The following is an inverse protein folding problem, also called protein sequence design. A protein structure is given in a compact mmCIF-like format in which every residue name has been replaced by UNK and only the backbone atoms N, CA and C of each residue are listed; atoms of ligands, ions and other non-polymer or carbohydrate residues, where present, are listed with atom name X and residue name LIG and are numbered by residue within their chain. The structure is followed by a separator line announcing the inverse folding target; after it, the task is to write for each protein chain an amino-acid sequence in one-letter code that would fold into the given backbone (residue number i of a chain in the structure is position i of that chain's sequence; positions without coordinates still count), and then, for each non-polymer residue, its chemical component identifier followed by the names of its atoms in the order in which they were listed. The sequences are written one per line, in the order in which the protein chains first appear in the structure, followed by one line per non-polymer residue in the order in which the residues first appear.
data_IF_608523123082
#
_entry.id   IF_608523123082
#
_cell.length_a   1.000
_cell.length_b   1.000
_cell.length_c   1.000
_cell.angle_alpha   90.00
_cell.angle_beta   90.00
_cell.angle_gamma   90.00
#
_symmetry.space_group_name_H-M   'P 1'
#
loop_
_entity.id
_entity.type
_entity.pdbx_description
1 polymer ?
#
# COMPACT_ATOMS: atom_id res chain seq x y z
N UNK A 1 -10.20 8.89 -23.29
CA UNK A 1 -10.22 9.18 -24.51
C UNK A 1 -9.19 8.80 -25.51
N UNK A 2 -9.55 7.81 -26.57
CA UNK A 2 -8.32 7.84 -27.43
C UNK A 2 -8.31 8.26 -28.93
N UNK A 3 -7.23 8.84 -29.06
CA UNK A 3 -6.67 9.53 -30.17
C UNK A 3 -7.28 8.96 -31.63
N UNK A 4 -7.64 9.62 -32.59
CA UNK A 4 -8.13 8.81 -34.02
C UNK A 4 -7.23 7.78 -34.75
N UNK A 5 -5.98 8.03 -34.50
CA UNK A 5 -4.30 7.10 -34.68
C UNK A 5 -4.28 5.88 -33.81
N UNK A 6 -5.42 5.52 -33.10
CA UNK A 6 -5.64 4.58 -32.77
C UNK A 6 -7.13 3.90 -32.24
N UNK A 7 -7.32 2.27 -32.77
CA UNK A 7 -8.29 1.68 -32.92
C UNK A 7 -8.58 0.53 -31.95
N UNK A 8 -9.35 0.28 -32.00
CA UNK A 8 -9.46 -1.25 -31.03
C UNK A 8 -9.86 -2.43 -32.19
N UNK A 9 -8.91 -3.64 -31.98
CA UNK A 9 -8.79 -4.46 -33.09
C UNK A 9 -9.21 -6.06 -32.01
N UNK A 10 -9.46 -6.97 -32.81
CA UNK A 10 -10.24 -8.55 -32.44
C UNK A 10 -8.88 -8.43 -32.99
N UNK A 11 -7.79 -9.48 -32.17
CA UNK A 11 -6.63 -10.20 -32.51
C UNK A 11 -6.51 -11.51 -31.77
N UNK A 12 -5.71 -12.98 -32.39
CA UNK A 12 -5.42 -14.30 -32.09
C UNK A 12 -4.36 -14.31 -31.66
N UNK A 13 -3.93 -13.58 -31.08
CA UNK A 13 -1.62 -14.06 -30.93
C UNK A 13 -1.70 -14.96 -29.42
N UNK A 14 -2.82 -15.05 -28.89
CA UNK A 14 -2.48 -16.03 -27.70
C UNK A 14 -3.16 -17.45 -27.87
N UNK A 15 -3.65 -17.58 -28.66
CA UNK A 15 -4.34 -18.99 -29.28
C UNK A 15 -5.94 -19.03 -28.58
N UNK A 16 -6.34 -17.65 -28.74
CA UNK A 16 -7.86 -17.44 -28.39
C UNK A 16 -7.91 -15.98 -28.73
N UNK A 17 -9.37 -15.48 -29.08
CA UNK A 17 -9.59 -14.55 -29.38
C UNK A 17 -9.74 -13.50 -28.47
N UNK A 18 -9.28 -12.33 -28.29
CA UNK A 18 -8.61 -11.25 -27.75
C UNK A 18 -8.69 -9.69 -28.33
N UNK A 19 -8.88 -8.98 -27.75
CA UNK A 19 -9.38 -7.50 -28.16
C UNK A 19 -8.22 -6.81 -27.55
N UNK A 20 -7.53 -5.55 -28.09
CA UNK A 20 -6.34 -4.46 -28.04
C UNK A 20 -6.38 -3.37 -28.75
N UNK A 21 -5.73 -2.54 -28.44
CA UNK A 21 -5.60 -1.33 -28.79
C UNK A 21 -4.19 -1.48 -29.85
N UNK A 22 -4.59 -1.15 -31.44
CA UNK A 22 -3.63 -0.78 -32.34
C UNK A 22 -3.33 0.44 -33.45
N UNK A 23 -1.91 0.88 -33.68
CA UNK A 23 -1.58 1.86 -34.45
C UNK A 23 -2.42 1.86 -35.45
N UNK A 24 -2.94 3.14 -36.01
CA UNK A 24 -3.58 3.10 -37.43
C UNK A 24 -2.41 3.47 -38.71
N UNK A 25 -1.94 4.29 -38.35
CA UNK A 25 -0.28 4.79 -39.31
C UNK A 25 1.18 4.54 -38.04
N UNK A 26 2.25 4.84 -38.68
CA UNK A 26 3.52 5.28 -37.93
C UNK A 26 3.15 6.26 -36.88
N UNK A 27 3.78 6.16 -35.79
CA UNK A 27 3.29 6.69 -34.51
C UNK A 27 5.03 7.60 -34.65
N UNK A 28 5.47 8.64 -34.56
CA UNK A 28 6.75 9.28 -33.89
C UNK A 28 6.80 8.86 -32.54
N UNK A 29 7.71 8.66 -31.59
CA UNK A 29 7.82 8.53 -30.60
C UNK A 29 7.15 9.75 -29.49
N UNK A 30 6.99 9.79 -27.77
CA UNK A 30 5.94 10.44 -27.50
C UNK A 30 4.77 10.95 -28.10
N UNK A 31 4.22 10.64 -28.70
CA UNK A 31 3.12 10.74 -29.55
C UNK A 31 1.81 10.13 -28.40
N UNK A 32 0.85 10.94 -28.15
CA UNK A 32 -0.23 10.61 -27.33
C UNK A 32 -0.98 9.41 -27.86
N UNK A 33 -1.24 8.19 -26.79
CA UNK A 33 -2.20 7.25 -27.39
C UNK A 33 -3.87 7.32 -26.43
N UNK A 34 -3.29 7.67 -25.82
CA UNK A 34 -4.62 7.91 -24.83
C UNK A 34 -4.83 9.02 -23.84
N UNK A 35 -5.67 9.59 -23.49
CA UNK A 35 -5.42 10.69 -22.94
C UNK A 35 -6.84 10.46 -22.37
N UNK A 36 -7.06 11.03 -20.22
CA UNK A 36 -8.05 11.25 -19.93
C UNK A 36 -8.79 12.71 -19.86
N UNK A 37 -10.24 12.60 -19.85
CA UNK A 37 -10.29 14.02 -19.66
C UNK A 37 -11.25 14.07 -18.48
N UNK A 38 -10.68 14.10 -17.39
CA UNK A 38 -10.76 14.61 -15.95
C UNK A 38 -12.38 15.37 -15.90
N UNK A 39 -12.74 16.19 -16.69
CA UNK A 39 -13.92 16.89 -16.30
C UNK A 39 -15.11 16.44 -17.29
N UNK A 40 -15.22 15.18 -18.20
CA UNK A 40 -16.14 14.65 -18.46
C UNK A 40 -16.16 13.05 -18.52
N UNK A 41 -14.88 12.77 -18.15
CA UNK A 41 -14.72 10.91 -17.60
C UNK A 41 -14.60 10.69 -16.27
N UNK A 42 -15.66 10.67 -15.38
CA UNK A 42 -15.31 10.47 -14.11
C UNK A 42 -14.66 9.16 -13.76
N UNK A 43 -13.94 8.69 -12.86
CA UNK A 43 -13.71 7.43 -12.64
C UNK A 43 -14.15 6.67 -11.59
N UNK A 44 -14.64 6.05 -12.11
CA UNK A 44 -15.41 4.85 -11.46
C UNK A 44 -14.60 4.21 -10.43
N UNK A 45 -14.53 3.90 -9.25
CA UNK A 45 -13.60 3.10 -7.99
C UNK A 45 -14.48 2.18 -7.23
N UNK A 46 -13.79 1.19 -7.12
CA UNK A 46 -14.16 0.23 -6.01
C UNK A 46 -13.09 -0.08 -5.00
N UNK A 47 -13.39 -0.84 -4.20
CA UNK A 47 -12.33 -0.91 -2.82
C UNK A 47 -12.59 -2.88 -3.52
N UNK A 48 -11.64 -3.61 -2.69
CA UNK A 48 -11.67 -4.82 -3.33
C UNK A 48 -13.42 -5.72 -2.85
N UNK A 49 -13.23 -5.53 -1.57
CA UNK A 49 -14.39 -5.67 -0.74
C UNK A 49 -15.30 -5.90 -2.10
N UNK A 50 -15.80 -4.44 -2.49
CA UNK A 50 -17.23 -3.82 -3.34
C UNK A 50 -16.83 -4.94 -4.50
N UNK A 51 -15.89 -4.91 -5.00
CA UNK A 51 -15.59 -5.91 -5.99
C UNK A 51 -16.21 -7.28 -5.53
N UNK A 52 -15.37 -8.06 -5.21
CA UNK A 52 -15.38 -9.11 -4.79
C UNK A 52 -17.10 -9.89 -4.71
N UNK A 53 -17.80 -8.75 -3.81
CA UNK A 53 -19.36 -8.71 -3.32
C UNK A 53 -20.38 -8.48 -5.20
N UNK A 54 -19.67 -7.59 -6.16
CA UNK A 54 -20.52 -7.24 -6.95
C UNK A 54 -21.01 -8.69 -7.92
N UNK A 55 -22.36 -8.80 -8.29
CA UNK A 55 -22.49 -9.50 -9.59
C UNK A 55 -21.78 -9.80 -10.38
N UNK A 56 -21.23 -8.94 -11.37
CA UNK A 56 -20.26 -8.82 -12.64
C UNK A 56 -18.66 -8.95 -12.12
N UNK A 57 -18.66 -9.36 -11.19
CA UNK A 57 -16.96 -9.49 -9.86
C UNK A 57 -15.90 -9.49 -11.26
N UNK A 58 -16.30 -10.54 -11.97
CA UNK A 58 -15.35 -10.92 -13.55
C UNK A 58 -14.77 -10.24 -14.02
N UNK A 59 -15.91 -9.53 -14.35
CA UNK A 59 -15.71 -7.91 -15.43
C UNK A 59 -15.06 -6.91 -14.86
N UNK A 60 -15.51 -6.22 -13.84
CA UNK A 60 -14.90 -5.47 -13.24
C UNK A 60 -13.18 -5.69 -12.65
N UNK A 61 -12.62 -7.11 -12.41
CA UNK A 61 -11.61 -7.61 -11.99
C UNK A 61 -10.71 -7.22 -13.94
N UNK A 62 -10.91 -7.98 -14.73
CA UNK A 62 -10.62 -7.95 -15.95
C UNK A 62 -10.24 -6.60 -16.06
N UNK A 63 -11.05 -5.84 -16.49
CA UNK A 63 -10.92 -4.24 -16.64
C UNK A 63 -10.89 -3.27 -15.15
N UNK A 64 -9.80 -3.75 -14.58
CA UNK A 64 -9.39 -2.85 -13.26
C UNK A 64 -7.81 -2.37 -13.53
N UNK A 65 -7.41 -1.53 -12.53
CA UNK A 65 -6.39 -1.08 -12.17
C UNK A 65 -6.53 -0.16 -11.13
N UNK A 66 -5.50 -0.49 -10.11
CA UNK A 66 -5.14 0.71 -9.05
C UNK A 66 -4.94 1.99 -8.91
N UNK A 67 -5.44 2.89 -8.39
CA UNK A 67 -5.47 4.40 -8.50
C UNK A 67 -5.18 4.74 -6.42
N UNK A 68 -5.52 3.57 -5.98
CA UNK A 68 -4.68 4.06 -5.01
C UNK A 68 -4.63 2.40 -3.73
N UNK A 69 -4.27 2.33 -2.60
CA UNK A 69 -4.16 1.09 -2.08
C UNK A 69 -5.93 1.07 -1.52
N UNK A 70 -6.48 -0.43 -1.54
CA UNK A 70 -7.75 -0.76 -1.78
C UNK A 70 -8.53 -0.25 -2.72
N UNK A 71 -8.35 0.99 -3.81
CA UNK A 71 -9.03 1.50 -4.54
C UNK A 71 -8.88 1.18 -6.05
N UNK A 72 -9.48 0.49 -6.76
CA UNK A 72 -9.55 0.23 -8.25
C UNK A 72 -10.58 0.79 -9.35
N UNK A 73 -10.12 1.61 -9.87
CA UNK A 73 -10.67 1.86 -11.32
C UNK A 73 -11.35 1.36 -11.96
N UNK A 74 -12.22 0.59 -12.29
CA UNK A 74 -13.05 -0.48 -13.33
C UNK A 74 -14.61 -0.30 -13.62
N UNK A 75 -14.92 -1.36 -14.36
CA UNK A 75 -15.94 -0.88 -15.04
C UNK A 75 -16.85 -2.16 -15.29
N UNK A 76 -18.52 -1.98 -15.34
CA UNK A 76 -19.25 -3.43 -15.80
C UNK A 76 -19.19 -3.40 -17.35
N UNK A 77 -19.29 -1.78 -17.91
CA UNK A 77 -19.44 -2.12 -19.47
C UNK A 77 -17.95 -1.40 -20.11
N UNK A 78 -16.98 -2.46 -20.14
CA UNK A 78 -15.95 -1.81 -20.84
C UNK A 78 -16.11 -1.84 -22.42
N UNK A 79 -17.38 -2.47 -23.27
CA UNK A 79 -18.07 -2.19 -24.59
C UNK A 79 -18.10 -1.02 -24.90
N UNK A 80 -18.60 0.35 -24.00
CA UNK A 80 -18.67 1.20 -23.92
C UNK A 80 -17.45 2.36 -24.25
N UNK A 81 -16.75 1.90 -23.78
CA UNK A 81 -14.66 2.76 -23.71
C UNK A 81 -13.84 1.49 -24.32
N UNK A 82 -13.65 1.91 -25.29
CA UNK A 82 -12.34 1.35 -25.66
C UNK A 82 -11.48 1.25 -24.66
N UNK A 83 -11.24 2.38 -24.37
CA UNK A 83 -9.78 2.69 -23.27
C UNK A 83 -9.53 1.35 -22.50
N UNK A 84 -10.47 1.13 -21.75
CA UNK A 84 -10.08 -0.36 -21.30
C UNK A 84 -9.18 -1.80 -21.60
N UNK A 85 -9.10 -1.71 -22.91
CA UNK A 85 -8.41 -2.55 -23.72
C UNK A 85 -6.72 -2.58 -23.84
N UNK A 86 -6.67 -1.60 -23.17
CA UNK A 86 -4.92 -1.65 -23.29
C UNK A 86 -4.19 -3.22 -22.91
N UNK A 87 -3.47 -3.43 -23.09
CA UNK A 87 -3.01 -5.05 -23.26
C UNK A 87 -1.50 -4.86 -22.84
N UNK A 88 -1.19 -5.74 -22.14
CA UNK A 88 0.38 -5.68 -21.09
C UNK A 88 1.29 -6.10 -22.07
N UNK A 89 2.91 -5.45 -22.02
CA UNK A 89 3.89 -5.94 -22.46
C UNK A 89 5.07 -5.69 -21.53
N UNK A 90 5.52 -6.67 -21.19
CA UNK A 90 6.88 -6.85 -20.49
C UNK A 90 8.29 -5.88 -21.12
N UNK A 91 7.91 -5.96 -22.51
CA UNK A 91 8.66 -5.06 -23.22
C UNK A 91 7.46 -3.38 -24.09
N UNK A 92 7.06 -2.89 -23.25
CA UNK A 92 6.31 -1.72 -24.16
C UNK A 92 6.70 -1.37 -24.95
N UNK A 93 5.31 -0.38 -25.92
CA UNK A 93 6.21 0.51 -26.98
C UNK A 93 5.38 1.85 -26.38
N UNK A 94 4.52 1.53 -25.30
CA UNK A 94 3.51 2.68 -24.53
C UNK A 94 4.70 2.26 -23.05
N UNK A 95 4.24 4.53 -22.59
CA UNK A 95 4.59 4.24 -21.23
C UNK A 95 3.50 5.51 -20.35
N UNK A 96 3.30 5.97 -19.45
CA UNK A 96 2.58 6.86 -18.58
C UNK A 96 2.90 7.99 -18.99
N UNK A 97 2.70 9.38 -18.45
CA UNK A 97 2.50 10.72 -18.46
C UNK A 97 2.07 11.28 -17.50
N UNK A 98 1.98 10.71 -16.04
CA UNK A 98 1.58 10.69 -15.03
C UNK A 98 -0.05 9.88 -15.39
N UNK A 99 -1.00 10.46 -14.44
CA UNK A 99 -2.17 9.51 -14.48
C UNK A 99 -3.23 9.69 -15.67
N UNK A 100 -3.25 11.35 -16.14
CA UNK A 100 -3.82 11.58 -17.19
C UNK A 100 -3.78 11.23 -18.77
N UNK A 101 -2.33 10.63 -19.43
CA UNK A 101 -2.15 10.34 -20.48
C UNK A 101 -0.84 9.17 -20.79
N UNK A 102 -1.17 8.33 -21.52
CA UNK A 102 -0.20 7.39 -22.11
C UNK A 102 0.29 7.89 -23.65
N UNK A 103 1.64 8.12 -23.95
CA UNK A 103 2.51 8.16 -25.04
C UNK A 103 3.13 6.77 -25.20
N UNK A 104 3.52 7.36 -26.68
CA UNK A 104 4.35 6.15 -27.15
C UNK A 104 6.13 6.49 -26.57
N UNK A 105 6.59 5.42 -26.41
CA UNK A 105 8.30 5.84 -25.78
C UNK A 105 9.23 5.31 -26.41
N UNK A 106 8.53 4.37 -27.68
CA UNK A 106 9.71 4.53 -29.04
C UNK A 106 8.76 4.70 -30.50
N UNK A 107 8.72 5.25 -31.71
CA UNK A 107 8.67 4.49 -32.69
C UNK A 107 7.72 3.60 -32.51
N UNK A 108 6.32 3.42 -33.44
CA UNK A 108 5.85 2.30 -33.23
C UNK A 108 4.67 2.46 -35.20
N UNK A 109 4.94 0.95 -35.61
CA UNK A 109 4.47 0.91 -36.89
C UNK A 109 2.89 0.80 -36.64
N UNK A 110 2.69 1.46 -38.21
CA UNK A 110 1.16 0.79 -38.48
C UNK A 110 0.68 -0.20 -37.82
N UNK A 111 -0.38 -1.30 -37.54
CA UNK A 111 -0.75 -2.60 -37.00
C UNK A 111 0.47 -2.98 -36.07
N UNK A 112 1.76 -2.39 -35.24
CA UNK A 112 1.51 -2.84 -34.00
C UNK A 112 0.85 -2.01 -32.60
N UNK A 113 0.38 -3.68 -32.29
CA UNK A 113 -0.47 -3.61 -30.60
C UNK A 113 -0.10 -2.19 -29.75
N UNK A 114 -0.47 -1.63 -29.26
CA UNK A 114 -0.02 -0.55 -28.04
C UNK A 114 -0.56 -1.22 -26.77
N UNK A 115 0.79 -1.46 -26.22
CA UNK A 115 0.74 -2.03 -25.07
C UNK A 115 1.70 -0.91 -23.96
N UNK A 116 1.27 -1.09 -22.39
CA UNK A 116 2.19 -0.61 -21.88
C UNK A 116 2.29 -2.07 -20.46
N UNK A 117 3.24 -1.78 -19.41
CA UNK A 117 3.78 -2.49 -18.48
C UNK A 117 2.59 -1.89 -17.19
N UNK A 118 1.80 -3.28 -17.32
CA UNK A 118 0.94 -3.03 -16.23
C UNK A 118 1.80 -2.50 -14.47
N UNK A 119 2.82 -3.42 -14.48
CA UNK A 119 3.88 -3.11 -13.55
C UNK A 119 3.83 -1.51 -12.92
N UNK A 120 3.67 -0.51 -14.12
CA UNK A 120 3.60 0.66 -13.59
C UNK A 120 2.08 1.36 -13.19
N UNK A 121 0.49 0.40 -13.02
CA UNK A 121 -0.42 0.56 -12.16
C UNK A 121 -0.32 -0.14 -11.44
N UNK A 122 0.04 -1.02 -10.85
CA UNK A 122 -0.23 -1.87 -9.94
C UNK A 122 0.71 -1.87 -8.68
N UNK A 123 0.36 -2.81 -8.13
CA UNK A 123 1.30 -3.36 -7.13
C UNK A 123 0.63 -4.68 -6.35
N UNK A 124 1.35 -5.69 -5.54
CA UNK A 124 0.56 -6.40 -5.02
C UNK A 124 -0.17 -7.17 -4.04
N UNK A 125 -0.91 -5.96 -3.96
CA UNK A 125 -2.18 -6.09 -3.64
C UNK A 125 -3.65 -5.72 -4.91
N UNK A 126 -2.94 -6.10 -6.44
CA UNK A 126 -3.74 -6.20 -6.97
C UNK A 126 -4.44 -7.22 -7.73
N UNK A 127 -5.54 -6.97 -8.16
CA UNK A 127 -6.99 -7.89 -8.39
C UNK A 127 -6.29 -9.01 -9.57
N UNK A 128 -5.40 -8.69 -10.07
CA UNK A 128 -4.02 -9.64 -10.89
C UNK A 128 -3.17 -10.10 -10.45
N UNK A 129 -3.08 -9.87 -8.98
CA UNK A 129 -1.90 -11.00 -8.93
C UNK A 129 -1.41 -12.15 -9.10
N UNK A 130 -0.61 -12.70 -9.86
CA UNK A 130 -0.03 -13.91 -10.24
C UNK A 130 -1.02 -14.17 -11.35
N UNK A 131 -1.08 -13.20 -12.35
CA UNK A 131 -1.41 -13.14 -13.75
C UNK A 131 -0.23 -14.17 -14.65
N UNK A 132 -0.56 -14.87 -15.37
CA UNK A 132 0.26 -15.47 -16.43
C UNK A 132 0.78 -14.91 -17.25
N UNK A 133 1.90 -14.23 -17.69
CA UNK A 133 1.86 -13.27 -18.88
C UNK A 133 2.44 -13.80 -20.01
N UNK A 134 1.64 -13.60 -21.01
CA UNK A 134 1.88 -14.23 -22.77
C UNK A 134 2.54 -13.39 -23.37
N UNK A 135 3.21 -12.19 -23.07
CA UNK A 135 3.46 -10.91 -24.22
C UNK A 135 4.09 -11.75 -24.81
N UNK A 136 4.96 -12.68 -25.15
CA UNK A 136 5.99 -12.77 -26.08
C UNK A 136 7.15 -12.09 -25.90
N UNK A 137 8.09 -10.77 -24.99
CA UNK A 137 8.62 -10.06 -24.96
C UNK A 137 10.21 -11.40 -24.66
N UNK A 138 10.89 -10.85 -25.45
CA UNK A 138 12.36 -11.78 -24.90
C UNK A 138 12.62 -12.11 -23.42
N UNK A 139 12.27 -10.59 -23.16
CA UNK A 139 12.66 -10.56 -21.02
C UNK A 139 11.32 -10.63 -20.56
N UNK A 140 10.31 -11.53 -20.69
CA UNK A 140 8.84 -11.65 -20.06
C UNK A 140 9.21 -12.41 -18.83
N UNK A 141 8.30 -11.32 -17.79
CA UNK A 141 8.34 -12.04 -16.66
C UNK A 141 7.77 -13.47 -16.25
N UNK A 142 7.34 -13.93 -17.26
CA UNK A 142 6.31 -15.37 -17.16
C UNK A 142 4.94 -15.13 -16.04
N UNK A 143 5.21 -14.54 -14.90
CA UNK A 143 3.87 -14.16 -14.16
C UNK A 143 4.10 -12.82 -13.39
N UNK A 144 3.14 -11.63 -13.35
CA UNK A 144 3.10 -10.45 -13.01
C UNK A 144 2.88 -10.77 -11.26
N UNK A 145 4.01 -10.39 -10.57
CA UNK A 145 3.97 -10.92 -9.17
C UNK A 145 3.27 -9.13 -8.92
N UNK A 146 3.82 -7.55 -9.77
CA UNK A 146 3.77 -6.73 -9.38
C UNK A 146 4.34 -6.23 -7.89
N UNK A 147 5.68 -6.38 -7.56
CA UNK A 147 6.57 -6.14 -6.85
C UNK A 147 7.67 -5.14 -7.18
N UNK A 148 7.32 -4.71 -8.56
CA UNK A 148 8.43 -4.20 -9.30
C UNK A 148 8.60 -2.38 -8.74
N UNK A 149 7.48 -2.12 -8.44
CA UNK A 149 7.78 -0.71 -7.75
C UNK A 149 8.74 -0.55 -6.62
N UNK A 150 8.91 -1.85 -5.75
CA UNK A 150 10.32 -2.18 -5.27
C UNK A 150 12.07 -1.74 -5.45
N UNK A 151 12.06 -2.85 -6.95
CA UNK A 151 13.18 -3.07 -7.67
C UNK A 151 13.32 -1.36 -8.20
N UNK A 152 14.81 -1.23 -7.37
CA UNK A 152 15.63 0.07 -8.65
C UNK A 152 15.75 -0.12 -9.72
N UNK A 153 15.97 -1.38 -10.06
CA UNK A 153 16.10 -1.61 -11.54
C UNK A 153 14.86 -0.65 -12.31
N UNK A 154 13.81 -1.43 -12.05
CA UNK A 154 12.61 -1.62 -13.07
C UNK A 154 12.51 0.59 -12.53
N UNK A 155 12.32 0.41 -11.37
CA UNK A 155 11.62 2.30 -11.10
C UNK A 155 13.07 3.73 -11.93
N UNK A 156 14.69 2.89 -12.05
CA UNK A 156 15.20 3.19 -12.69
C UNK A 156 14.76 3.55 -14.19
N UNK A 157 14.62 2.29 -14.56
CA UNK A 157 13.73 2.56 -16.52
C UNK A 157 12.72 3.23 -16.52
N UNK A 158 11.57 3.39 -15.81
CA UNK A 158 10.37 3.86 -15.78
C UNK A 158 10.29 5.31 -15.09
N UNK A 159 11.16 5.99 -14.19
CA UNK A 159 10.95 6.70 -13.60
C UNK A 159 10.28 8.00 -14.27
N UNK A 160 9.14 8.38 -13.74
CA UNK A 160 8.15 9.73 -14.28
C UNK A 160 7.40 8.74 -14.98
N UNK A 161 7.21 7.31 -15.35
CA UNK A 161 6.70 7.10 -16.18
C UNK A 161 5.92 5.67 -15.80
N UNK A 162 5.36 5.71 -14.48
CA UNK A 162 4.38 4.96 -14.06
C UNK A 162 3.51 5.84 -13.17
N UNK A 163 2.32 5.18 -12.61
CA UNK A 163 1.27 6.39 -11.61
C UNK A 163 1.80 6.93 -10.97
N UNK A 164 0.71 8.06 -10.97
CA UNK A 164 1.24 9.00 -9.39
C UNK A 164 1.28 7.96 -8.40
N UNK A 165 0.09 6.90 -7.93
CA UNK A 165 0.33 5.83 -7.14
C UNK A 165 1.34 4.79 -6.54
N UNK A 166 2.12 4.48 -8.34
CA UNK A 166 3.07 3.30 -8.12
C UNK A 166 4.08 4.46 -7.80
N UNK A 167 4.49 5.84 -8.14
CA UNK A 167 5.74 6.78 -7.41
C UNK A 167 5.18 6.94 -5.97
N UNK A 168 4.02 7.25 -5.74
CA UNK A 168 3.75 7.12 -3.89
C UNK A 168 4.32 6.12 -3.47
N UNK A 169 3.74 4.88 -4.01
CA UNK A 169 4.35 3.61 -3.35
C UNK A 169 5.82 3.51 -3.53
N UNK A 170 6.80 4.06 -4.48
CA UNK A 170 7.98 3.94 -4.70
C UNK A 170 8.95 4.78 -3.50
N UNK A 171 7.88 5.69 -3.23
CA UNK A 171 8.62 6.63 -2.54
C UNK A 171 8.54 6.00 -0.75
N UNK A 172 7.81 5.30 -0.38
CA UNK A 172 8.35 4.62 0.52
C UNK A 172 9.27 4.00 1.36
N UNK A 173 9.90 3.10 -0.40
CA UNK A 173 11.11 2.55 -0.16
C UNK A 173 12.50 3.54 -0.24
N UNK A 174 12.27 4.96 0.36
CA UNK A 174 13.16 5.50 0.17
C UNK A 174 13.69 5.96 -0.98
N UNK A 175 13.52 7.30 -1.44
CA UNK A 175 13.62 7.87 -2.76
C UNK A 175 14.62 8.67 -2.37
N UNK A 176 16.02 8.52 -3.29
CA UNK A 176 17.35 9.59 -3.19
C UNK A 176 18.22 9.35 -1.97
N UNK A 177 19.15 8.36 -1.73
CA UNK A 177 19.99 9.14 -1.06
C UNK A 177 20.56 9.25 0.43
N UNK A 178 19.63 8.69 1.19
CA UNK A 178 20.06 9.09 2.84
C UNK A 178 19.26 8.81 3.91
N UNK A 179 17.61 8.01 3.25
CA UNK A 179 17.15 7.50 4.28
C UNK A 179 16.83 6.10 4.51
N UNK A 180 16.70 5.82 5.98
CA UNK A 180 15.88 4.15 6.09
C UNK A 180 14.52 4.04 5.44
N UNK A 181 14.54 2.93 4.54
CA UNK A 181 13.66 2.57 3.79
C UNK A 181 12.14 1.96 4.90
N UNK A 182 11.22 2.39 4.36
CA UNK A 182 10.07 1.54 5.49
C UNK A 182 9.62 0.24 4.69
N UNK A 183 9.29 -1.00 5.29
CA UNK A 183 9.44 -2.00 4.84
C UNK A 183 8.07 -2.74 5.57
N UNK A 184 7.49 -3.29 4.74
CA UNK A 184 6.59 -4.11 4.83
C UNK A 184 6.12 -5.59 4.63
N UNK A 185 5.67 -6.83 4.60
CA UNK A 185 5.92 -8.07 4.01
C UNK A 185 5.13 -8.00 2.75
N UNK A 186 5.93 -8.43 1.67
CA UNK A 186 4.86 -8.80 0.69
C UNK A 186 3.39 -9.14 0.55
N UNK A 187 3.21 -10.53 1.68
CA UNK A 187 2.14 -10.86 1.85
C UNK A 187 0.80 -10.15 2.59
N UNK A 188 1.45 -8.82 3.09
CA UNK A 188 0.44 -8.13 3.58
C UNK A 188 0.19 -6.83 2.26
N UNK A 189 -0.93 -6.17 2.49
CA UNK A 189 -2.11 -5.06 2.00
C UNK A 189 -3.03 -3.82 3.13
N UNK A 190 -2.86 -2.92 2.53
CA UNK A 190 -4.32 -2.28 2.83
C UNK A 190 -4.92 -1.97 2.57
N UNK A 191 -6.03 -2.22 3.60
CA UNK A 191 -7.86 -2.44 3.24
C UNK A 191 -8.56 -1.99 4.02
N UNK A 192 -9.90 -1.18 3.43
CA UNK A 192 -10.72 -0.65 4.51
C UNK A 192 -11.56 -1.41 5.32
N UNK A 193 -10.93 -1.13 6.61
CA UNK A 193 -11.63 -1.96 8.06
C UNK A 193 -13.40 -1.05 8.22
N UNK A 194 -13.20 0.23 7.80
CA UNK A 194 -14.41 0.79 7.51
C UNK A 194 -14.72 1.59 6.25
N UNK A 195 -15.69 2.62 6.31
CA UNK A 195 -15.83 3.70 5.43
C UNK A 195 -14.49 5.14 5.12
N UNK A 196 -14.00 4.85 6.79
CA UNK A 196 -12.99 6.12 7.01
C UNK A 196 -11.79 5.78 7.41
N UNK A 197 -11.41 4.37 7.80
CA UNK A 197 -10.66 3.87 8.52
C UNK A 197 -9.81 2.65 7.70
N UNK A 198 -8.98 2.56 7.84
CA UNK A 198 -7.76 1.41 6.90
C UNK A 198 -6.77 0.82 8.01
N UNK A 199 -6.87 -0.53 7.48
CA UNK A 199 -5.83 -1.08 8.37
C UNK A 199 -5.00 -1.99 7.28
N UNK A 200 -3.52 -2.76 8.29
CA UNK A 200 -2.55 -3.20 7.53
C UNK A 200 -3.66 -5.22 7.78
N UNK A 201 -3.42 -5.67 6.57
CA UNK A 201 -3.84 -7.26 6.52
C UNK A 201 -3.08 -7.92 5.95
N UNK A 202 -2.76 -9.00 6.15
CA UNK A 202 -2.53 -10.57 5.15
C UNK A 202 -3.44 -10.73 4.01
N UNK A 203 -2.80 -10.51 2.76
CA UNK A 203 -3.66 -10.61 1.32
C UNK A 203 -4.29 -12.02 1.88
N UNK A 204 -5.32 -11.86 0.61
CA UNK A 204 -6.26 -13.06 0.87
C UNK A 204 -6.17 -14.20 -0.07
N UNK A 205 -4.88 -14.33 -0.86
CA UNK A 205 -4.37 -15.69 -1.33
C UNK A 205 -3.55 -16.54 -0.47
N UNK A 206 -4.13 -17.81 -0.80
CA UNK A 206 -3.94 -18.65 0.05
C UNK A 206 -2.68 -18.74 0.68
N UNK A 207 -1.18 -18.40 0.17
CA UNK A 207 0.27 -18.98 -0.07
C UNK A 207 0.07 -17.41 1.23
N UNK A 208 -0.25 -16.49 1.49
CA UNK A 208 0.33 -15.79 2.14
C UNK A 208 -0.30 -15.31 3.39
N UNK A 209 0.66 -16.71 4.01
CA UNK A 209 0.52 -16.98 5.66
C UNK A 209 1.79 -16.25 6.04
N UNK A 210 1.59 -15.61 6.99
CA UNK A 210 2.83 -14.98 7.94
C UNK A 210 3.06 -16.21 9.07
N UNK A 211 4.44 -16.66 9.58
CA UNK A 211 4.54 -17.53 10.76
C UNK A 211 4.84 -16.68 11.33
N UNK A 212 4.82 -17.62 13.23
CA UNK A 212 5.33 -17.34 14.27
C UNK A 212 6.92 -16.58 14.04
N UNK A 213 7.28 -15.08 14.34
CA UNK A 213 8.87 -14.68 14.58
C UNK A 213 8.89 -14.28 13.00
N UNK A 214 8.48 -14.41 12.22
CA UNK A 214 8.85 -13.37 11.01
C UNK A 214 8.68 -11.76 11.48
N UNK A 215 9.32 -11.08 10.52
CA UNK A 215 9.56 -9.80 10.81
C UNK A 215 8.12 -9.47 9.40
N UNK A 216 7.03 -8.78 10.11
CA UNK A 216 5.97 -8.23 9.25
C UNK A 216 6.00 -6.88 8.82
N UNK A 217 6.63 -5.84 9.27
CA UNK A 217 6.87 -4.58 8.96
C UNK A 217 8.46 -4.05 9.54
N UNK A 218 8.52 -3.10 9.03
CA UNK A 218 9.44 -1.90 10.06
C UNK A 218 9.22 -0.27 9.81
N UNK A 219 9.29 0.29 10.99
CA UNK A 219 8.57 1.61 10.65
C UNK A 219 9.96 2.65 10.05
N UNK A 220 9.36 3.11 9.02
CA UNK A 220 10.63 4.61 8.82
C UNK A 220 9.75 5.36 8.99
N UNK A 221 10.52 6.74 8.70
CA UNK A 221 10.90 8.40 9.38
C UNK A 221 11.38 9.26 10.10
N UNK A 222 10.87 10.44 9.85
CA UNK A 222 11.93 11.56 10.50
C UNK A 222 12.04 11.01 12.26
N UNK A 223 12.69 11.41 13.11
CA UNK A 223 13.15 10.95 14.23
C UNK A 223 12.90 12.41 14.71
N UNK A 224 12.06 13.25 15.64
CA UNK A 224 11.98 14.43 16.73
C UNK A 224 11.75 13.98 18.48
N UNK A 225 11.99 15.01 18.94
CA UNK A 225 12.40 15.05 20.21
C UNK A 225 11.46 15.66 20.68
N UNK A 226 10.54 14.84 21.80
CA UNK A 226 8.74 15.33 22.50
C UNK A 226 8.46 16.99 22.40
N UNK A 227 9.22 17.17 23.08
CA UNK A 227 8.92 18.88 23.00
C UNK A 227 8.63 19.59 21.24
N UNK A 228 9.33 19.23 19.80
CA UNK A 228 8.90 19.43 18.86
C UNK A 228 7.39 18.81 18.35
N UNK A 229 7.60 17.89 19.26
CA UNK A 229 6.43 17.11 18.57
C UNK A 229 5.38 17.76 19.32
N UNK A 230 5.27 17.99 20.30
CA UNK A 230 3.79 18.47 21.06
C UNK A 230 4.04 20.49 20.92
N UNK A 231 4.87 20.88 20.33
CA UNK A 231 4.68 22.10 19.71
C UNK A 231 3.71 22.72 19.58
N UNK A 232 2.69 23.33 20.02
CA UNK A 232 1.62 23.84 19.43
C UNK A 232 1.41 23.99 18.02
N UNK A 233 0.58 23.14 17.46
CA UNK A 233 0.47 23.71 15.95
C UNK A 233 1.39 23.21 14.84
N UNK A 234 2.87 22.15 15.43
CA UNK A 234 3.72 21.25 14.80
C UNK A 234 3.03 20.36 13.87
N UNK A 235 2.34 19.94 14.36
CA UNK A 235 2.22 18.81 13.84
C UNK A 235 0.33 18.74 13.17
N UNK A 236 -0.08 18.27 12.17
CA UNK A 236 -1.63 17.81 11.94
C UNK A 236 -1.82 16.46 12.70
N UNK A 237 -3.27 16.46 13.44
CA UNK A 237 -3.86 15.65 14.15
C UNK A 237 -3.76 14.08 13.28
N UNK A 238 -3.41 14.21 11.77
CA UNK A 238 -3.58 13.00 11.21
C UNK A 238 -1.63 12.47 11.15
N UNK A 239 -0.78 13.34 11.20
CA UNK A 239 0.56 13.29 11.63
C UNK A 239 1.13 12.98 12.81
N UNK A 240 0.04 13.40 13.89
CA UNK A 240 -0.14 12.96 15.03
C UNK A 240 -0.61 11.15 15.34
N UNK A 241 -1.93 10.82 14.96
CA UNK A 241 -2.31 9.66 14.82
C UNK A 241 -0.93 8.76 13.71
N UNK A 242 -0.40 8.70 12.95
CA UNK A 242 0.64 8.38 12.44
C UNK A 242 1.59 7.83 13.52
N UNK A 243 2.40 8.89 14.23
CA UNK A 243 3.20 8.63 15.01
C UNK A 243 3.80 7.47 15.87
N UNK A 244 5.13 7.07 15.96
CA UNK A 244 5.31 5.87 16.75
C UNK A 244 6.14 6.55 18.29
N UNK A 245 6.45 6.43 19.35
CA UNK A 245 7.57 6.85 19.96
C UNK A 245 8.27 5.56 20.03
N UNK A 246 9.57 6.23 19.61
CA UNK A 246 10.49 4.90 19.51
C UNK A 246 11.79 4.50 20.84
N UNK A 247 11.97 5.85 21.44
CA UNK A 247 12.56 5.81 22.90
C UNK A 247 11.85 6.61 23.69
N UNK A 248 12.51 7.24 24.52
CA UNK A 248 11.96 8.16 25.52
C UNK A 248 12.72 9.17 25.28
N UNK A 249 11.33 10.47 24.95
CA UNK A 249 11.41 11.75 24.61
C UNK A 249 11.76 11.63 22.80
N UNK A 250 12.09 10.87 22.21
CA UNK A 250 11.87 10.33 20.55
C UNK A 250 10.89 10.07 19.54
N UNK A 251 10.54 10.31 19.24
CA UNK A 251 9.51 9.37 17.90
C UNK A 251 9.61 9.63 16.53
N UNK A 252 8.83 8.84 16.48
CA UNK A 252 9.08 8.70 14.70
C UNK A 252 7.74 9.19 14.41
N UNK A 253 8.20 10.17 12.99
CA UNK A 253 6.71 10.46 12.75
C UNK A 253 7.25 10.35 11.33
N UNK A 254 5.59 10.35 10.34
CA UNK A 254 5.84 10.36 8.60
C UNK A 254 6.18 11.18 8.29
N UNK A 255 7.48 10.90 7.31
CA UNK A 255 8.37 12.08 6.75
C UNK A 255 8.02 12.95 6.14
N UNK A 256 8.48 13.67 6.49
CA UNK A 256 8.74 15.06 5.85
C UNK A 256 8.65 15.40 4.54
N UNK A 257 8.01 14.62 3.86
CA UNK A 257 7.45 14.62 2.45
C UNK A 257 7.88 15.80 1.66
N UNK A 258 8.01 16.82 0.28
CA UNK A 258 7.50 17.61 -0.25
C UNK A 258 6.36 17.87 -1.11
N UNK A 259 5.81 16.15 -0.63
CA UNK A 259 4.82 15.91 -1.70
C UNK A 259 3.26 15.26 -0.85
N UNK A 260 2.18 15.67 -1.02
CA UNK A 260 0.59 15.82 -0.43
C UNK A 260 0.51 15.03 0.66
N UNK A 261 0.77 13.73 0.41
CA UNK A 261 0.52 12.05 1.54
C UNK A 261 2.27 11.84 1.77
N UNK A 262 2.33 12.10 3.26
CA UNK A 262 3.22 11.60 3.98
C UNK A 262 3.46 10.66 4.55
N UNK A 263 2.00 9.45 4.55
CA UNK A 263 2.32 8.41 5.40
C UNK A 263 2.53 7.02 4.58
N UNK A 264 3.42 6.64 5.59
CA UNK A 264 3.78 5.09 4.76
C UNK A 264 2.98 4.05 5.18
N UNK A 265 3.20 3.02 4.27
CA UNK A 265 1.75 1.68 4.28
C UNK A 265 2.40 1.11 6.18
N UNK A 266 3.53 1.23 6.48
CA UNK A 266 3.51 0.69 7.66
C UNK A 266 3.00 1.49 8.89
N UNK A 267 2.43 2.56 8.64
CA UNK A 267 2.20 3.62 9.47
C UNK A 267 0.63 3.38 10.30
N UNK A 268 -0.13 2.64 9.17
CA UNK A 268 -1.46 1.87 9.30
C UNK A 268 -1.94 0.41 10.38
N UNK A 269 -0.86 -0.01 11.27
CA UNK A 269 -0.92 -0.60 11.68
C UNK A 269 -1.83 -0.43 12.98
N UNK A 270 -3.36 -1.41 13.37
CA UNK A 270 -4.07 -0.97 13.98
C UNK A 270 -3.87 -1.54 15.37
N UNK A 271 -4.53 -0.57 16.93
CA UNK A 271 -4.67 -1.53 17.84
C UNK A 271 -5.31 -2.72 18.20
N UNK A 272 -5.37 -3.79 18.54
CA UNK A 272 -5.86 -4.74 19.53
C UNK A 272 -5.18 -5.29 20.58
N UNK A 273 -6.29 -5.68 21.78
CA UNK A 273 -5.96 -5.73 22.53
C UNK A 273 -5.69 -7.12 23.03
N UNK A 274 -5.69 -8.10 21.98
CA UNK A 274 -5.21 -9.24 21.74
C UNK A 274 -4.46 -9.22 20.25
N UNK A 275 -3.08 -8.37 20.69
CA UNK A 275 -2.39 -8.19 18.98
C UNK A 275 -2.01 -9.54 18.08
N UNK A 276 -1.96 -9.56 16.68
CA UNK A 276 -1.23 -10.36 15.55
C UNK A 276 0.12 -10.62 16.17
N UNK A 277 0.31 -9.17 16.30
CA UNK A 277 2.04 -8.70 16.31
C UNK A 277 2.46 -7.88 17.58
N UNK A 278 3.78 -8.01 17.51
CA UNK A 278 4.38 -6.94 18.91
C UNK A 278 6.08 -6.46 18.62
N UNK A 279 6.96 -5.82 19.29
CA UNK A 279 7.74 -4.76 19.15
C UNK A 279 8.82 -5.85 19.26
N UNK A 280 9.89 -6.32 17.72
CA UNK A 280 11.14 -6.97 18.39
C UNK A 280 12.27 -6.03 18.85
N UNK A 281 11.98 -4.42 18.38
CA UNK A 281 12.86 -3.64 18.85
C UNK A 281 11.96 -2.29 18.89
N UNK A 282 12.74 -0.96 18.36
CA UNK A 282 11.71 0.22 18.72
C UNK A 282 11.33 0.64 17.87
N UNK A 283 11.22 -0.34 15.62
CA UNK A 283 10.72 0.19 14.95
C UNK A 283 10.43 -1.00 14.18
N UNK A 284 10.88 -2.56 14.46
CA UNK A 284 10.51 -3.69 14.03
C UNK A 284 9.25 -4.19 14.80
N UNK A 285 8.02 -4.73 13.95
CA UNK A 285 7.44 -5.39 14.05
C UNK A 285 7.24 -7.05 13.98
N UNK A 286 7.08 -7.85 14.56
CA UNK A 286 7.38 -9.24 14.32
C UNK A 286 6.35 -10.21 14.70
N UNK A 287 5.42 -10.92 14.02
CA UNK A 287 4.25 -11.46 14.61
C UNK A 287 4.72 -12.71 15.67
N UNK A 288 3.35 -12.66 16.64
CA UNK A 288 3.74 -13.06 18.00
C UNK A 288 2.68 -14.74 17.64
N UNK A 289 1.90 -14.85 16.63
CA UNK A 289 1.72 -16.18 16.39
C UNK A 289 1.71 -16.80 14.70
N UNK A 290 1.29 -17.52 13.75
CA UNK A 290 0.79 -17.81 12.76
C UNK A 290 -0.30 -17.01 12.26
N UNK A 291 -0.06 -16.20 11.45
CA UNK A 291 -1.04 -15.24 10.62
C UNK A 291 -1.50 -15.71 9.52
N UNK A 292 -3.15 -15.88 9.41
CA UNK A 292 -3.37 -16.43 8.10
C UNK A 292 -4.08 -15.33 6.84
N UNK A 293 -4.03 -15.66 5.85
CA UNK A 293 -4.85 -14.96 4.66
C UNK A 293 -5.94 -14.30 5.05
N UNK A 294 -5.85 -12.47 5.20
CA UNK A 294 -7.36 -11.80 5.54
C UNK A 294 -7.15 -11.38 7.15
N UNK A 295 -5.80 -12.19 7.95
CA UNK A 295 -6.20 -11.56 9.07
C UNK A 295 -5.46 -10.21 9.20
N UNK A 296 -6.03 -9.50 10.48
CA UNK A 296 -5.78 -7.86 10.35
C UNK A 296 -4.01 -7.72 10.94
N UNK A 297 -3.11 -7.28 10.77
CA UNK A 297 -1.75 -6.89 11.46
C UNK A 297 -2.09 -6.03 12.18
N UNK A 298 -1.95 -6.34 13.91
CA UNK A 298 -2.28 -5.34 14.99
C UNK A 298 -0.94 -5.80 16.02
N UNK A 299 -0.91 -4.68 16.80
CA UNK A 299 -0.58 -4.14 17.82
C UNK A 299 -0.72 -3.99 19.06
N UNK A 300 -0.30 -4.30 20.44
CA UNK A 300 -1.20 -3.27 20.98
C UNK A 300 -0.41 -2.42 22.15
N UNK A 301 -1.02 -1.23 21.13
CA UNK A 301 -0.30 0.52 21.61
C UNK A 301 0.40 0.54 23.32
N UNK A 302 0.18 -0.40 23.76
CA UNK A 302 0.54 -0.23 25.40
C UNK A 302 2.45 -0.99 25.51
N UNK A 303 2.66 -1.88 24.24
CA UNK A 303 3.92 -1.96 24.02
C UNK A 303 5.46 -0.45 23.60
N UNK A 304 4.25 0.37 23.35
CA UNK A 304 4.83 1.34 22.35
C UNK A 304 4.57 2.56 22.89
N UNK A 305 4.03 3.02 24.13
CA UNK A 305 3.81 4.44 24.69
C UNK A 305 4.21 4.07 25.96
N UNK A 306 4.50 4.71 26.70
CA UNK A 306 5.09 5.33 28.00
C UNK A 306 4.29 6.27 28.96
N UNK A 307 3.63 7.27 28.22
CA UNK A 307 2.55 7.64 29.02
C UNK A 307 3.11 9.86 28.84
N UNK A 308 3.86 9.81 28.14
CA UNK A 308 4.56 11.28 27.52
C UNK A 308 3.41 12.16 26.91
N UNK A 309 2.59 11.01 26.08
CA UNK A 309 1.47 11.89 25.70
C UNK A 309 0.25 12.04 26.14
N UNK A 310 -0.76 13.01 25.59
CA UNK A 310 -2.42 11.75 26.34
C UNK A 310 -2.89 12.70 24.86
N UNK A 311 -2.49 12.26 24.23
CA UNK A 311 -3.15 13.05 22.77
C UNK A 311 -4.57 11.84 22.21
N UNK A 312 -5.74 11.98 22.12
CA UNK A 312 -6.76 11.51 21.98
C UNK A 312 -6.54 10.27 20.89
N UNK A 313 -5.68 10.19 20.09
CA UNK A 313 -5.72 8.92 18.89
C UNK A 313 -4.47 8.06 19.78
N UNK A 314 -3.85 8.17 21.07
CA UNK A 314 -3.65 7.37 21.82
C UNK A 314 -4.45 6.82 23.18
N UNK A 315 -5.80 7.67 23.41
CA UNK A 315 -6.49 7.45 24.84
C UNK A 315 -8.10 7.70 23.92
N UNK A 316 -8.13 6.31 23.90
CA UNK A 316 -9.79 6.24 23.07
C UNK A 316 -10.61 4.82 23.23
N UNK A 317 -11.78 4.87 23.16
CA UNK A 317 -12.44 3.64 23.31
C UNK A 317 -12.50 2.84 22.19
N UNK A 318 -11.94 1.90 22.94
CA UNK A 318 -11.58 0.50 21.81
C UNK A 318 -12.24 -0.22 21.02
N UNK A 319 -12.66 -0.78 20.21
CA UNK A 319 -13.30 -1.44 19.22
C UNK A 319 -13.07 -2.76 18.57
N UNK A 320 -11.71 -3.00 19.04
CA UNK A 320 -11.07 -3.63 18.22
C UNK A 320 -11.28 -5.36 18.15
N UNK A 321 -12.92 -5.75 18.93
CA UNK A 321 -13.48 -6.73 19.05
C UNK A 321 -13.00 -7.91 19.25
N UNK A 322 -11.83 -8.25 20.20
CA UNK A 322 -11.07 -9.05 20.63
C UNK A 322 -12.16 -9.67 22.22
N UNK A 323 -11.65 -10.55 22.44
CA UNK A 323 -12.88 -11.43 23.87
C UNK A 323 -11.92 -10.44 24.97
N UNK A 324 -10.89 -10.11 24.84
CA UNK A 324 -10.35 -9.75 26.20
C UNK A 324 -10.20 -8.10 25.72
N UNK A 325 -11.00 -7.09 24.95
CA UNK A 325 -10.83 -5.30 24.82
C UNK A 325 -11.31 -4.89 26.21
N UNK A 326 -10.24 -3.90 26.23
CA UNK A 326 -10.20 -3.23 27.35
C UNK A 326 -10.95 -2.28 27.07
N UNK A 327 -11.83 -1.87 26.03
CA UNK A 327 -12.93 -1.55 25.98
C UNK A 327 -12.51 0.52 25.76
N UNK A 328 -11.49 0.75 27.28
CA UNK A 328 -10.44 1.81 26.68
C UNK A 328 -9.19 1.69 26.91
N UNK A 329 -8.06 2.34 26.12
CA UNK A 329 -6.64 2.51 25.85
C UNK A 329 -6.46 3.56 25.91
N UNK A 330 -5.23 3.39 26.80
CA UNK A 330 -4.41 5.05 27.52
C UNK A 330 -2.92 4.52 27.15
N UNK A 331 -2.29 5.42 27.11
CA UNK A 331 -0.80 5.78 27.09
C UNK A 331 -0.52 5.52 28.13
N UNK A 332 -0.84 4.76 29.31
CA UNK A 332 -0.40 4.37 30.83
C UNK A 332 -0.50 2.35 30.62
N UNK A 333 -1.33 2.28 29.55
CA UNK A 333 -1.40 0.52 29.91
C UNK A 333 -0.17 -0.19 30.07
N UNK A 334 0.87 0.45 29.43
CA UNK A 334 1.78 -0.72 29.85
C UNK A 334 2.14 -0.87 31.20
N UNK A 335 1.52 -0.41 32.13
CA UNK A 335 1.54 -0.48 33.91
C UNK A 335 0.76 -1.63 34.16
N UNK A 336 -0.36 -2.27 33.38
CA UNK A 336 -1.22 -2.85 33.49
C UNK A 336 -0.62 -4.23 33.81
N UNK A 337 -0.28 -5.30 35.21
CA UNK A 337 0.80 -6.64 35.26
C UNK A 337 0.01 -7.27 34.56
N UNK A 338 -0.98 -7.51 33.87
CA UNK A 338 -1.38 -8.73 33.04
C UNK A 338 -1.14 -8.31 32.01
N UNK A 339 -0.66 -7.27 31.36
CA UNK A 339 -0.38 -6.92 30.22
C UNK A 339 0.98 -7.35 30.12
N UNK A 340 1.75 -6.83 31.13
CA UNK A 340 3.36 -6.67 31.44
C UNK A 340 3.68 -8.18 31.41
N UNK A 341 2.68 -9.47 32.33
CA UNK A 341 3.11 -10.93 32.09
C UNK A 341 2.69 -11.50 30.24
N UNK A 342 1.94 -10.94 29.46
CA UNK A 342 1.54 -11.78 28.22
C UNK A 342 2.18 -11.30 27.10
N UNK A 343 2.51 -9.88 27.21
CA UNK A 343 3.18 -9.56 26.27
C UNK A 343 4.78 -8.80 26.18
N UNK A 344 4.97 -8.46 27.56
CA UNK A 344 6.36 -7.94 28.03
C UNK A 344 7.57 -8.59 27.11
N UNK A 345 7.24 -9.55 26.77
CA UNK A 345 8.69 -9.75 25.32
C UNK A 345 8.85 -8.78 24.12
N UNK A 346 7.29 -8.85 23.85
CA UNK A 346 6.96 -7.83 22.97
C UNK A 346 7.01 -6.53 23.26
N UNK A 347 7.20 -6.07 24.32
CA UNK A 347 7.46 -4.24 24.67
C UNK A 347 8.51 -3.61 23.95
N UNK A 348 8.66 -2.35 23.12
CA UNK A 348 9.59 -1.70 22.68
C UNK A 348 10.99 -1.53 23.59
N UNK A 349 12.12 -1.19 23.74
CA UNK A 349 12.79 -1.58 24.67
C UNK A 349 13.15 -0.60 25.26
N UNK A 350 12.41 0.59 25.08
CA UNK A 350 12.56 1.30 26.04
C UNK A 350 11.12 1.48 27.05
N UNK A 351 10.36 0.74 26.44
CA UNK A 351 9.08 0.82 27.82
C UNK A 351 8.89 -0.02 28.87
N UNK A 352 10.35 -1.00 28.29
CA UNK A 352 11.23 -2.37 28.86
C UNK A 352 11.60 -1.35 30.35
N UNK A 353 12.31 -0.75 30.14
CA UNK A 353 13.17 -0.23 30.83
C UNK A 353 12.61 0.50 31.83
N UNK A 354 11.19 1.53 31.02
CA UNK A 354 10.60 2.36 32.06
C UNK A 354 9.87 1.28 33.30
N UNK A 355 9.33 0.39 32.88
CA UNK A 355 8.83 -0.71 33.66
C UNK A 355 9.77 -1.53 34.72
N UNK A 356 11.20 -1.26 34.11
CA UNK A 356 12.35 -2.09 35.56
C UNK A 356 12.74 -0.81 36.30
N UNK A 357 12.30 0.74 35.76
CA UNK A 357 13.05 1.63 36.24
C UNK A 357 11.81 2.46 37.65
N UNK A 358 9.88 1.37 37.10
CA UNK A 358 9.62 2.19 37.59
C UNK A 358 8.15 0.57 38.32
N UNK A 359 8.93 -0.12 38.60
CA UNK A 359 8.37 -1.40 38.85
C UNK A 359 6.98 -1.31 39.63
N UNK A 360 6.22 -0.81 40.34
CA UNK A 360 4.88 -0.47 40.62
C UNK A 360 4.57 0.70 40.77
N UNK A 361 3.90 1.52 40.03
CA UNK A 361 2.99 1.82 40.05
C UNK A 361 1.75 2.03 41.10
N UNK A 362 2.26 1.81 42.31
CA UNK A 362 0.67 1.23 43.23
C UNK A 362 -0.41 2.77 42.70
N UNK A 363 -1.50 2.36 42.23
CA UNK A 363 -2.60 3.09 42.42
C UNK A 363 -2.51 4.69 43.40
N UNK A 364 -2.49 5.47 42.89
CA UNK A 364 -3.00 6.25 44.33
C UNK A 364 -4.16 6.14 44.99
#
# INVERSE_FOLDING_TARGET
MLPPQVQLEAFQFYGFECHGLFAQEDLPVNTPVWVWDTVTEPLVTFTRKEVMSHPDRQKLINFSYMVNDDCFATTTAPEEDACWYFNHSCDPNCWFEGDGKIVTRRAVKKGEQLCYDYACTETESSLHVDMNCRCGAETCRGQLKFNDWRSRGFMKKNLGHVTDYIMRKHAENGYENKRIDGWYDTRMELRYKSKSSMGLFCREVSDCKILKGEIVLMFSGKIVHKDTLLERGAMTPRDFEMSLQVQRDLWQIPAWKETGDKIETSDYINHSCDPSCGMLDSVTVVAIRDLHPGEEITIDYCMVNDGTNSDPSDNFTCMCGSVNCRTTVTTLDWQIPELQTRLGQFFAPFVKRVIEDAPFAVAP
#
